data_IF_911470017005
#
_entry.id   IF_911470017005
#
_cell.length_a   1.000
_cell.length_b   1.000
_cell.length_c   1.000
_cell.angle_alpha   90.00
_cell.angle_beta   90.00
_cell.angle_gamma   90.00
#
_symmetry.space_group_name_H-M   'P 1'
#
loop_
_entity.id
_entity.type
_entity.pdbx_description
1 polymer ?
#
# COMPACT_ATOMS: atom_id res chain seq x y z
N UNK A 1 -1.68 -4.14 11.18
CA UNK A 1 -2.81 -5.03 11.54
C UNK A 1 -2.97 -5.61 10.11
N UNK A 2 -2.82 -7.01 9.94
CA UNK A 2 -2.39 -7.85 8.91
C UNK A 2 -3.40 -7.49 7.46
N UNK A 3 -3.16 -7.46 6.44
CA UNK A 3 -3.97 -7.24 5.84
C UNK A 3 -5.69 -8.35 6.09
N UNK A 4 -6.47 -7.54 5.83
CA UNK A 4 -7.52 -7.48 6.89
C UNK A 4 -8.37 -9.37 6.31
N UNK A 5 -8.19 -10.23 6.17
CA UNK A 5 -8.66 -11.54 5.55
C UNK A 5 -9.82 -12.42 6.30
N UNK A 6 -10.79 -12.38 6.01
CA UNK A 6 -12.14 -13.05 6.15
C UNK A 6 -12.07 -14.34 6.05
N UNK A 7 -11.37 -14.89 4.92
CA UNK A 7 -11.67 -16.68 4.84
C UNK A 7 -10.33 -17.26 4.09
N UNK A 8 -9.08 -17.65 4.87
CA UNK A 8 -8.89 -18.75 4.02
C UNK A 8 -9.00 -20.31 3.38
N UNK A 9 -8.87 -20.40 2.41
CA UNK A 9 -9.00 -21.66 1.59
C UNK A 9 -7.33 -21.67 1.06
N UNK A 10 -6.50 -22.48 1.82
CA UNK A 10 -5.31 -23.41 1.23
C UNK A 10 -5.54 -23.74 -0.47
N UNK A 11 -4.45 -23.33 -0.75
CA UNK A 11 -4.04 -24.03 -1.81
C UNK A 11 -2.69 -24.24 -1.82
N UNK A 12 -1.64 -25.41 -1.28
CA UNK A 12 -0.44 -25.49 -0.89
C UNK A 12 0.12 -26.22 -2.35
N UNK A 13 1.09 -25.18 -2.52
CA UNK A 13 2.30 -25.43 -3.86
C UNK A 13 2.65 -24.78 -4.66
N UNK A 14 3.72 -24.23 -4.36
CA UNK A 14 5.73 -24.01 -4.88
C UNK A 14 6.11 -23.11 -3.84
N UNK A 15 7.42 -23.79 -4.40
CA UNK A 15 9.03 -23.71 -3.36
C UNK A 15 8.76 -22.05 -3.12
N UNK A 16 9.56 -21.33 -1.95
CA UNK A 16 9.76 -20.04 -1.58
C UNK A 16 10.62 -19.33 -2.90
N UNK A 17 10.26 -18.45 -3.54
CA UNK A 17 10.91 -17.09 -3.85
C UNK A 17 9.77 -16.06 -3.60
N UNK A 18 10.21 -15.71 -2.77
CA UNK A 18 9.79 -14.17 -1.62
C UNK A 18 10.17 -12.83 -2.74
N UNK A 19 9.39 -12.99 -3.94
CA UNK A 19 8.60 -11.37 -4.08
C UNK A 19 7.23 -11.85 -3.20
N UNK A 20 8.18 -10.91 -1.88
CA UNK A 20 7.31 -10.58 -0.92
C UNK A 20 6.06 -9.79 -1.52
N UNK A 21 4.75 -10.64 -2.31
CA UNK A 21 3.50 -9.51 -2.46
C UNK A 21 2.98 -8.86 -1.41
N UNK A 22 2.71 -7.58 -2.22
CA UNK A 22 1.74 -6.79 -0.85
C UNK A 22 0.51 -6.39 -1.37
N UNK A 23 -0.53 -5.92 -0.38
CA UNK A 23 -1.69 -5.78 -0.91
C UNK A 23 -2.08 -4.21 -0.47
N UNK A 24 -3.25 -4.05 -1.13
CA UNK A 24 -3.88 -2.54 -1.26
C UNK A 24 -5.20 -2.78 -0.15
N UNK A 25 -5.23 -2.17 1.21
CA UNK A 25 -6.69 -2.00 1.92
C UNK A 25 -7.01 -0.68 1.86
N UNK A 26 -8.10 -0.66 1.41
CA UNK A 26 -9.14 0.69 1.33
C UNK A 26 -9.73 0.72 3.19
N UNK A 27 -10.32 1.89 3.62
CA UNK A 27 -10.79 1.89 4.97
C UNK A 27 -12.42 1.27 4.22
N UNK A 28 -12.71 1.18 3.07
CA UNK A 28 -14.20 0.42 2.87
C UNK A 28 -14.48 -0.66 2.57
N UNK A 29 -13.13 -1.01 3.08
CA UNK A 29 -13.16 -2.96 2.52
C UNK A 29 -12.57 -3.43 1.10
N UNK A 30 -12.39 -2.82 0.17
CA UNK A 30 -11.45 -2.85 -0.84
C UNK A 30 -9.85 -3.63 -0.67
N UNK A 31 -9.55 -4.69 -1.22
CA UNK A 31 -8.32 -5.39 -1.12
C UNK A 31 -7.81 -5.63 -2.44
N UNK A 32 -6.86 -5.34 -2.77
CA UNK A 32 -6.08 -5.95 -4.28
C UNK A 32 -4.93 -6.47 -3.54
N UNK A 33 -4.66 -7.49 -3.89
CA UNK A 33 -3.05 -8.46 -4.25
C UNK A 33 -2.36 -7.79 -5.25
N UNK A 34 -0.76 -7.25 -5.32
CA UNK A 34 -0.37 -7.31 -6.44
C UNK A 34 -0.52 -6.08 -6.94
N UNK A 35 -1.04 -4.81 -6.45
CA UNK A 35 -2.13 -3.99 -7.19
C UNK A 35 -0.83 -2.75 -7.76
N UNK A 36 -1.39 -2.66 -9.20
CA UNK A 36 -0.95 -1.86 -10.84
C UNK A 36 -1.28 -0.77 -9.99
N UNK A 37 -0.16 0.05 -10.78
CA UNK A 37 -0.31 1.52 -10.75
C UNK A 37 -1.79 1.91 -11.01
N UNK A 38 -2.29 1.35 -12.24
CA UNK A 38 -3.91 1.70 -12.81
C UNK A 38 -4.45 1.39 -11.38
N UNK A 39 -4.15 0.37 -10.46
CA UNK A 39 -5.34 -0.18 -9.46
C UNK A 39 -4.89 0.77 -8.33
N UNK A 40 -3.90 1.49 -8.10
CA UNK A 40 -4.02 2.49 -7.22
C UNK A 40 -4.16 3.55 -7.51
N UNK A 41 -4.57 4.29 -8.77
CA UNK A 41 -4.73 5.20 -9.29
C UNK A 41 -6.51 5.20 -8.91
N UNK A 42 -7.37 4.44 -9.60
CA UNK A 42 -8.73 4.04 -9.21
C UNK A 42 -8.52 3.56 -7.45
N UNK A 43 -7.90 3.56 -7.05
CA UNK A 43 -8.31 3.55 -5.04
C UNK A 43 -7.93 4.95 -4.44
N UNK A 44 -7.18 5.29 -4.94
CA UNK A 44 -6.77 6.71 -4.71
C UNK A 44 -7.70 8.10 -5.00
N UNK A 45 -8.37 7.49 -6.22
CA UNK A 45 -9.36 8.45 -6.76
C UNK A 45 -11.11 8.34 -5.90
N UNK A 46 -10.78 7.02 -5.49
CA UNK A 46 -12.12 7.14 -5.24
C UNK A 46 -12.30 7.41 -3.16
N UNK A 47 -10.93 8.02 -2.77
CA UNK A 47 -11.09 8.54 -1.48
C UNK A 47 -11.80 9.99 -1.37
N UNK A 48 -12.47 9.95 -0.48
CA UNK A 48 -13.15 10.93 0.24
C UNK A 48 -13.51 11.02 1.53
N UNK A 49 -13.89 12.12 2.13
CA UNK A 49 -13.72 12.45 3.94
C UNK A 49 -14.99 11.93 4.22
N UNK A 50 -15.79 11.11 4.12
CA UNK A 50 -17.12 10.27 4.92
C UNK A 50 -17.22 9.28 5.05
N UNK A 51 -16.19 7.99 3.88
CA UNK A 51 -16.23 7.15 3.95
C UNK A 51 -15.42 5.91 3.46
N UNK A 52 -14.40 6.38 2.47
CA UNK A 52 -13.11 6.09 2.18
C UNK A 52 -11.87 7.11 2.26
N UNK A 53 -11.60 7.43 3.79
CA UNK A 53 -10.49 8.15 3.69
C UNK A 53 -9.24 7.49 3.73
N UNK A 54 -8.49 6.43 3.64
CA UNK A 54 -7.76 5.69 3.28
C UNK A 54 -7.45 4.44 2.51
N UNK A 55 -6.20 4.28 1.86
CA UNK A 55 -5.94 3.30 1.67
C UNK A 55 -4.56 2.81 2.01
N UNK A 56 -4.20 1.71 2.56
CA UNK A 56 -3.01 1.00 3.09
C UNK A 56 -2.49 0.46 2.21
N UNK A 57 -0.92 0.45 1.80
CA UNK A 57 0.02 -0.77 0.93
C UNK A 57 1.07 -0.92 1.88
N UNK A 58 0.83 -2.58 2.13
CA UNK A 58 2.03 -3.36 2.99
C UNK A 58 2.32 -4.88 2.46
N UNK A 59 3.04 -5.11 3.06
CA UNK A 59 3.60 -6.65 2.46
C UNK A 59 2.45 -7.23 3.23
N UNK A 60 2.07 -8.43 2.74
CA UNK A 60 1.18 -9.47 2.68
C UNK A 60 1.67 -10.37 3.93
N UNK A 61 1.87 -9.85 5.43
CA UNK A 61 2.68 -10.62 6.40
C UNK A 61 1.89 -10.07 7.36
N UNK A 62 1.87 -10.82 8.88
CA UNK A 62 1.02 -10.63 9.91
C UNK A 62 2.04 -9.46 10.81
N UNK A 63 3.06 -8.74 10.16
CA UNK A 63 4.02 -7.73 10.92
C UNK A 63 4.98 -7.14 9.75
N UNK A 64 4.08 -6.33 9.23
CA UNK A 64 4.92 -5.71 7.93
C UNK A 64 5.81 -5.09 8.59
N UNK A 65 6.80 -5.23 8.11
CA UNK A 65 8.47 -4.24 8.37
C UNK A 65 8.54 -2.68 7.41
N UNK A 66 7.38 -2.38 6.35
CA UNK A 66 7.20 -1.36 6.33
C UNK A 66 5.73 -1.14 5.86
N UNK A 67 5.17 0.07 5.79
CA UNK A 67 4.00 0.61 5.24
C UNK A 67 4.06 1.84 4.21
N UNK A 68 3.06 1.93 3.11
CA UNK A 68 2.54 3.00 2.95
C UNK A 68 0.90 3.59 3.03
N UNK A 69 0.66 4.30 3.39
CA UNK A 69 -0.78 4.53 2.99
C UNK A 69 -1.24 6.41 2.68
N UNK A 70 -1.99 6.22 1.89
CA UNK A 70 -2.38 7.90 1.03
C UNK A 70 -3.78 8.01 2.11
N UNK A 71 -4.35 9.35 2.76
CA UNK A 71 -5.25 9.73 3.21
C UNK A 71 -5.94 11.08 3.07
N UNK A 72 -7.06 11.33 2.73
CA UNK A 72 -7.28 12.75 2.24
C UNK A 72 -7.06 13.42 3.32
N UNK A 73 -6.13 14.52 3.04
CA UNK A 73 -6.02 15.76 3.86
C UNK A 73 -7.36 16.74 4.52
N UNK A 74 -7.66 17.37 5.07
CA UNK A 74 -8.75 18.70 5.92
C UNK A 74 -8.68 19.80 4.84
N UNK A 75 -6.90 20.11 4.28
CA UNK A 75 -6.88 21.31 3.93
C UNK A 75 -7.29 21.21 2.51
N UNK A 76 -7.25 19.58 1.65
CA UNK A 76 -7.29 19.37 0.44
C UNK A 76 -6.26 18.94 0.26
N UNK A 77 -6.31 17.60 -0.99
CA UNK A 77 -5.52 16.60 -1.54
C UNK A 77 -5.42 15.96 -0.49
N UNK A 78 -4.03 14.87 -0.77
CA UNK A 78 -3.62 13.55 0.13
C UNK A 78 -2.60 14.54 0.66
N UNK A 79 -2.29 13.11 2.27
CA UNK A 79 -1.63 12.63 2.91
C UNK A 79 -0.71 11.61 2.71
N UNK A 80 0.38 11.46 2.14
CA UNK A 80 1.12 10.15 2.11
C UNK A 80 2.38 9.99 3.55
N UNK A 81 2.01 8.64 4.22
CA UNK A 81 2.90 8.17 4.78
C UNK A 81 3.66 7.41 3.80
N UNK A 82 5.18 7.21 4.29
CA UNK A 82 5.50 5.84 4.10
C UNK A 82 6.73 5.40 4.91
N UNK A 83 6.56 4.59 6.03
CA UNK A 83 7.10 4.14 7.04
C UNK A 83 7.92 2.36 6.67
N UNK A 84 9.37 2.31 6.66
CA UNK A 84 10.43 1.11 6.86
C UNK A 84 11.21 1.40 7.83
N UNK A 85 10.72 -0.01 9.01
CA UNK A 85 11.16 0.12 10.08
C UNK A 85 12.61 -0.52 9.83
N UNK A 86 13.25 -1.47 8.84
CA UNK A 86 14.38 -1.97 8.44
C UNK A 86 15.07 -0.84 7.84
N UNK A 87 15.13 0.45 7.53
CA UNK A 87 16.04 1.82 7.43
C UNK A 87 15.66 2.60 8.31
N UNK A 88 15.20 2.36 9.30
CA UNK A 88 14.55 3.46 10.14
C UNK A 88 14.10 4.58 9.49
N UNK A 89 13.45 4.49 8.38
CA UNK A 89 12.47 5.77 7.62
C UNK A 89 10.83 5.82 7.93
N UNK A 90 10.63 7.22 8.26
CA UNK A 90 9.39 7.62 8.34
C UNK A 90 9.32 8.95 7.95
N UNK A 91 8.32 8.70 6.56
CA UNK A 91 8.58 10.62 6.06
C UNK A 91 7.05 10.45 5.46
N UNK A 92 6.63 11.97 5.86
CA UNK A 92 4.93 12.33 5.59
C UNK A 92 5.02 13.50 4.54
N UNK A 93 4.22 13.62 3.52
CA UNK A 93 4.34 14.57 2.37
C UNK A 93 3.02 14.60 1.73
N UNK A 94 2.38 15.93 1.52
CA UNK A 94 1.41 16.16 0.87
C UNK A 94 1.38 16.19 -0.76
N UNK A 95 0.34 15.78 -1.83
CA UNK A 95 -0.05 16.46 -2.87
C UNK A 95 -1.45 16.23 -3.28
N UNK A 96 -1.39 16.93 -4.27
CA UNK A 96 -3.04 17.04 -5.32
C UNK A 96 -2.78 16.39 -6.33
N UNK A 97 -1.93 15.79 -6.61
CA UNK A 97 -2.33 15.23 -8.15
C UNK A 97 -1.97 13.44 -7.78
N UNK A 98 -2.92 12.86 -7.96
CA UNK A 98 -3.29 11.33 -8.32
C UNK A 98 -1.93 10.31 -8.61
N UNK A 99 -2.24 11.03 -10.00
CA UNK A 99 -0.95 10.74 -10.97
C UNK A 99 0.45 10.67 -10.56
N UNK A 100 0.54 11.86 -9.66
CA UNK A 100 2.11 11.77 -9.18
C UNK A 100 2.19 10.73 -7.85
N UNK A 101 1.44 10.85 -7.05
CA UNK A 101 1.19 10.24 -5.86
C UNK A 101 1.67 8.42 -6.11
N UNK A 102 0.85 8.05 -7.36
CA UNK A 102 0.76 6.71 -7.97
C UNK A 102 2.16 6.24 -8.09
N UNK A 103 2.42 7.47 -9.29
CA UNK A 103 3.77 6.69 -9.47
C UNK A 103 5.10 6.95 -8.83
N UNK A 104 4.91 7.51 -7.93
CA UNK A 104 5.67 7.50 -6.44
C UNK A 104 5.95 6.87 -6.04
N UNK A 105 4.42 6.21 -5.65
CA UNK A 105 4.53 5.17 -4.98
C UNK A 105 5.03 3.67 -5.73
N UNK A 106 4.53 4.16 -6.28
CA UNK A 106 5.22 3.09 -7.59
C UNK A 106 6.53 2.21 -7.05
N UNK A 107 7.20 3.40 -7.83
CA UNK A 107 8.66 3.91 -7.31
C UNK A 107 9.58 3.23 -6.41
N UNK A 108 8.74 4.15 -4.87
CA UNK A 108 9.13 3.30 -3.32
C UNK A 108 8.72 2.05 -3.06
N UNK A 109 7.13 1.60 -3.97
CA UNK A 109 7.57 -0.27 -3.66
C UNK A 109 8.37 -1.11 -4.21
N UNK A 110 8.74 -0.45 -5.46
CA UNK A 110 9.96 -1.51 -6.44
C UNK A 110 11.13 -1.46 -5.88
N UNK A 111 11.38 -0.40 -5.27
CA UNK A 111 12.51 -0.24 -4.74
C UNK A 111 13.27 -1.01 -3.25
N UNK A 112 11.42 -1.57 -2.92
CA UNK A 112 11.82 -2.05 -1.78
C UNK A 112 11.44 -3.74 -2.22
N UNK A 113 11.21 -3.97 -3.33
CA UNK A 113 10.93 -5.77 -4.08
C UNK A 113 12.50 -5.51 -4.61
N UNK A 114 12.85 -5.32 -4.83
CA UNK A 114 14.53 -5.29 -5.29
C UNK A 114 15.50 -5.08 -4.57
N UNK A 115 15.35 -5.09 -3.20
CA UNK A 115 16.38 -4.77 -1.94
C UNK A 115 15.85 -6.19 -1.15
N UNK A 116 14.54 -7.07 -1.07
CA UNK A 116 14.28 -8.66 -0.61
C UNK A 116 14.58 -9.34 -1.33
N UNK A 117 14.67 -9.06 -2.39
CA UNK A 117 15.66 -10.02 -3.58
C UNK A 117 17.56 -10.16 -3.64
N UNK A 118 17.87 -9.68 -2.67
CA UNK A 118 19.48 -9.45 -2.93
C UNK A 118 19.92 -9.77 -1.37
#
# INVERSE_FOLDING_TARGET
MPCWRPNRQRTVGRSPVAAEYYCADSENGDHIDDPSEDALFDLISELNDTGNTFVVIQPDQDDPVWFASVAVHDEGGYEIVRHDTTHREHHVTTENGIDRITSDLIIWLAARDFQNTA
#
